data_IF_934466592852
#
_entry.id   IF_934466592852
#
_cell.length_a   1.000
_cell.length_b   1.000
_cell.length_c   1.000
_cell.angle_alpha   90.00
_cell.angle_beta   90.00
_cell.angle_gamma   90.00
#
_symmetry.space_group_name_H-M   'P 1'
#
loop_
_entity.id
_entity.type
_entity.pdbx_description
1 polymer ?
#
# COMPACT_ATOMS: atom_id res chain seq x y z
N UNK A 1 -2.10 -7.48 2.44
CA UNK A 1 -1.08 -8.28 2.10
C UNK A 1 -0.82 -8.93 2.89
N UNK A 2 0.30 -10.43 3.06
CA UNK A 2 0.81 -10.82 4.07
C UNK A 2 2.33 -10.58 3.33
N UNK A 3 3.25 -9.96 4.19
CA UNK A 3 4.28 -9.43 3.82
C UNK A 3 5.24 -10.30 3.96
N UNK A 4 5.98 -10.28 2.76
CA UNK A 4 7.12 -11.52 3.11
C UNK A 4 8.14 -11.38 3.77
N UNK A 5 8.54 -9.75 3.60
CA UNK A 5 9.90 -9.31 4.12
C UNK A 5 9.64 -8.98 5.88
N UNK A 6 8.38 -8.99 6.52
CA UNK A 6 8.18 -8.49 7.58
C UNK A 6 6.99 -9.88 8.32
N UNK A 7 6.71 -10.50 7.55
CA UNK A 7 5.98 -11.59 7.98
C UNK A 7 5.00 -11.35 8.93
N UNK A 8 4.15 -10.45 8.27
CA UNK A 8 2.63 -9.75 8.77
C UNK A 8 1.85 -8.73 7.88
N UNK A 9 0.38 -9.32 8.10
CA UNK A 9 -0.31 -9.09 7.11
C UNK A 9 -0.21 -7.10 7.41
N UNK A 10 -0.10 -7.04 6.20
CA UNK A 10 -0.60 -5.30 5.98
C UNK A 10 -1.16 -5.17 4.45
N UNK A 11 -1.57 -3.70 4.84
CA UNK A 11 -2.68 -2.69 3.56
C UNK A 11 -1.07 -2.79 2.91
N UNK A 12 -1.65 -2.51 1.41
CA UNK A 12 -0.39 -2.33 0.03
C UNK A 12 -0.03 -0.60 0.88
N UNK A 13 1.03 -0.30 -0.11
CA UNK A 13 1.31 0.88 -0.15
C UNK A 13 2.95 1.24 0.00
N UNK A 14 3.45 2.75 -0.27
CA UNK A 14 4.60 2.87 -1.18
C UNK A 14 4.90 3.87 -0.65
N UNK A 15 6.49 4.58 -0.38
CA UNK A 15 6.89 5.88 -0.55
C UNK A 15 6.10 6.54 -1.14
N UNK A 16 5.63 8.06 -1.66
CA UNK A 16 5.57 8.52 -2.52
C UNK A 16 6.45 9.09 -3.45
N UNK A 17 7.47 9.15 -2.75
CA UNK A 17 8.99 9.77 -3.59
C UNK A 17 8.77 10.70 -4.62
N UNK A 18 8.00 12.16 -3.85
CA UNK A 18 8.30 13.18 -4.63
C UNK A 18 6.59 13.29 -4.99
N UNK A 19 5.68 12.58 -5.56
CA UNK A 19 4.49 12.56 -6.04
C UNK A 19 3.56 12.92 -4.67
N UNK A 20 3.07 14.54 -5.64
CA UNK A 20 2.04 15.18 -4.77
C UNK A 20 0.46 14.38 -4.80
N UNK A 21 0.27 13.29 -5.88
CA UNK A 21 -0.81 12.64 -6.32
C UNK A 21 -1.05 11.57 -5.49
N UNK A 22 -0.67 11.49 -4.20
CA UNK A 22 -0.93 10.09 -3.24
C UNK A 22 -2.06 9.53 -3.47
N UNK A 23 -2.94 10.02 -3.91
CA UNK A 23 -4.33 9.04 -4.04
C UNK A 23 -3.88 7.79 -5.91
N UNK A 24 -3.11 8.94 -6.06
CA UNK A 24 -2.74 8.17 -7.78
C UNK A 24 -1.60 6.78 -7.04
N UNK A 25 -0.81 7.23 -6.42
CA UNK A 25 0.31 6.37 -5.99
C UNK A 25 -0.40 5.08 -4.94
N UNK A 26 -1.46 5.46 -4.35
CA UNK A 26 -1.79 4.38 -3.49
C UNK A 26 -2.66 3.59 -4.35
N UNK A 27 -2.99 4.08 -5.64
CA UNK A 27 -4.39 3.07 -6.50
C UNK A 27 -3.25 2.64 -7.25
N UNK A 28 -2.19 2.87 -7.71
CA UNK A 28 -1.26 2.41 -8.20
C UNK A 28 -0.32 0.90 -7.07
N UNK A 29 0.21 1.06 -6.39
CA UNK A 29 0.80 0.09 -5.27
C UNK A 29 -0.53 -0.98 -5.21
N UNK A 30 -1.08 -0.35 -4.81
CA UNK A 30 -2.69 -1.59 -4.51
C UNK A 30 -2.31 -2.52 -5.59
N UNK A 31 -2.56 -2.33 -7.36
CA UNK A 31 -2.60 -2.61 -8.44
C UNK A 31 -1.27 -3.62 -8.39
N UNK A 32 0.21 -3.06 -7.82
CA UNK A 32 1.09 -3.82 -8.31
C UNK A 32 1.26 -4.89 -7.24
N UNK A 33 1.00 -4.65 -6.15
CA UNK A 33 0.76 -5.49 -4.52
C UNK A 33 0.31 -6.40 -4.96
N UNK A 34 -1.41 -6.19 -5.25
CA UNK A 34 -2.35 -7.23 -5.14
C UNK A 34 -2.55 -8.54 -6.32
N UNK A 35 -2.04 -7.69 -7.92
CA UNK A 35 -1.77 -8.23 -8.90
C UNK A 35 -3.51 -7.72 -9.62
N UNK A 36 -4.46 -7.20 -8.87
CA UNK A 36 -5.79 -7.22 -9.54
C UNK A 36 -5.65 -5.33 -10.41
N UNK A 37 -5.56 -6.15 -11.44
CA UNK A 37 -5.76 -4.55 -12.67
C UNK A 37 -6.83 -3.63 -12.51
N UNK A 38 -8.25 -4.16 -11.78
CA UNK A 38 -9.59 -3.39 -12.06
C UNK A 38 -9.88 -2.79 -10.59
N UNK A 39 -9.09 -2.25 -9.57
CA UNK A 39 -9.25 -1.56 -8.63
C UNK A 39 -9.48 0.08 -8.96
N UNK A 40 -10.63 0.59 -8.24
CA UNK A 40 -11.04 1.87 -8.18
C UNK A 40 -11.34 2.22 -6.69
N UNK A 41 -11.20 4.02 -6.76
CA UNK A 41 -11.25 4.46 -5.60
C UNK A 41 -12.76 4.61 -5.42
N UNK A 42 -13.19 4.43 -3.94
CA UNK A 42 -14.86 4.63 -3.67
C UNK A 42 -15.03 6.11 -3.40
N UNK A 43 -14.32 6.73 -2.96
CA UNK A 43 -14.28 8.50 -3.06
C UNK A 43 -12.71 8.73 -2.91
N UNK A 44 -12.30 10.32 -2.54
CA UNK A 44 -11.42 10.81 -3.58
C UNK A 44 -10.69 11.50 -1.89
N UNK A 45 -12.08 11.01 -1.18
CA UNK A 45 -11.15 11.27 -0.12
C UNK A 45 -10.56 10.85 1.36
N UNK A 46 -9.45 11.35 2.41
CA UNK A 46 -9.13 10.77 2.53
C UNK A 46 -9.51 9.66 4.05
N UNK A 47 -9.42 8.96 4.08
CA UNK A 47 -9.93 7.54 5.07
C UNK A 47 -9.70 7.31 5.93
N UNK A 48 -8.45 7.62 6.23
CA UNK A 48 -7.60 7.89 7.88
C UNK A 48 -6.71 8.27 7.48
N UNK A 49 -5.51 8.44 8.58
CA UNK A 49 -4.26 8.99 8.88
C UNK A 49 -3.63 8.49 9.91
N UNK A 50 -2.28 7.82 9.48
CA UNK A 50 -1.51 7.27 10.83
C UNK A 50 -0.23 7.71 10.61
N UNK A 51 0.57 7.58 11.83
CA UNK A 51 1.83 8.16 12.39
C UNK A 51 2.51 6.45 12.64
N UNK A 52 3.48 6.37 11.91
CA UNK A 52 4.49 5.50 12.12
C UNK A 52 5.61 5.66 12.27
N UNK A 53 6.58 5.51 13.47
CA UNK A 53 7.93 5.17 13.55
C UNK A 53 8.59 4.12 13.09
N UNK A 54 9.99 4.65 12.16
CA UNK A 54 10.73 3.45 11.20
C UNK A 54 12.01 3.58 11.78
N UNK A 55 12.44 2.71 12.75
CA UNK A 55 13.81 2.37 12.92
C UNK A 55 14.73 2.58 12.50
N UNK A 56 16.05 3.01 12.56
CA UNK A 56 16.93 3.20 12.13
C UNK A 56 17.49 2.30 11.17
N UNK A 57 17.86 2.05 9.67
CA UNK A 57 18.41 1.31 9.01
C UNK A 57 19.72 1.59 8.50
N UNK A 58 20.68 0.58 7.98
CA UNK A 58 21.66 0.92 7.29
C UNK A 58 21.52 1.90 6.12
N UNK A 59 20.32 1.80 5.55
CA UNK A 59 20.19 2.80 4.42
C UNK A 59 20.08 4.12 5.33
N UNK A 60 18.69 4.18 5.89
CA UNK A 60 17.70 6.02 6.31
C UNK A 60 18.34 5.79 7.76
N UNK A 61 18.04 7.21 8.01
CA UNK A 61 18.25 7.14 9.75
C UNK A 61 16.83 6.88 10.44
N UNK A 62 16.41 7.21 11.38
CA UNK A 62 15.35 6.61 12.31
C UNK A 62 14.18 8.22 11.76
N UNK A 63 13.16 7.89 11.51
CA UNK A 63 11.95 8.55 10.85
C UNK A 63 10.90 8.17 11.08
N UNK A 64 9.72 9.36 10.75
CA UNK A 64 8.57 8.55 11.10
C UNK A 64 7.70 8.45 9.45
N UNK A 65 6.95 8.15 8.75
CA UNK A 65 6.26 7.68 7.82
C UNK A 65 4.85 8.63 8.61
N UNK A 66 4.05 9.36 7.52
CA UNK A 66 3.17 9.72 7.42
C UNK A 66 1.98 9.47 6.51
N UNK A 67 1.64 7.93 6.93
CA UNK A 67 0.45 7.18 6.22
C UNK A 67 -0.63 7.98 6.03
N UNK A 68 -1.04 8.12 4.42
CA UNK A 68 -2.13 8.51 4.56
C UNK A 68 -3.13 7.79 3.76
N UNK A 69 -4.44 7.24 3.96
CA UNK A 69 -5.01 5.92 3.67
C UNK A 69 -6.33 6.00 2.78
N UNK A 70 -6.70 5.32 1.68
CA UNK A 70 -8.01 5.61 1.03
C UNK A 70 -8.62 4.19 1.06
N UNK A 71 -9.91 4.34 0.60
CA UNK A 71 -10.63 2.94 0.60
C UNK A 71 -11.16 2.60 -1.06
N UNK A 72 -10.43 1.64 -1.11
CA UNK A 72 -10.42 1.34 -2.49
C UNK A 72 -11.24 0.12 -2.55
N UNK A 73 -12.11 -0.54 -4.41
CA UNK A 73 -12.66 -1.35 -4.24
C UNK A 73 -12.23 -2.47 -5.67
N UNK A 74 -12.82 -3.20 -5.67
CA UNK A 74 -12.24 -4.15 -7.08
C UNK A 74 -13.65 -4.26 -7.32
N UNK A 75 -13.88 -4.29 -8.48
CA UNK A 75 -15.20 -3.75 -9.79
C UNK A 75 -15.32 -5.04 -9.96
N UNK A 76 -14.15 -6.41 -10.76
CA UNK A 76 -15.17 -7.53 -11.38
C UNK A 76 -14.81 -8.50 -11.25
N UNK A 77 -13.30 -8.47 -10.71
CA UNK A 77 -12.59 -9.67 -9.41
C UNK A 77 -11.94 -9.56 -8.14
N UNK A 78 -11.78 -10.83 -7.46
CA UNK A 78 -10.95 -10.85 -6.69
C UNK A 78 -9.72 -11.54 -6.71
N UNK A 79 -9.36 -11.87 -7.74
CA UNK A 79 -8.05 -13.07 -8.03
C UNK A 79 -7.17 -12.60 -8.11
N UNK A 80 -6.52 -12.38 -6.90
CA UNK A 80 -5.00 -12.15 -6.62
C UNK A 80 -3.78 -12.35 -7.06
N UNK A 81 -2.99 -11.99 -7.62
CA UNK A 81 -1.37 -12.79 -8.32
C UNK A 81 -0.70 -11.83 -7.13
N UNK A 82 -0.22 -13.32 -6.55
CA UNK A 82 0.90 -12.93 -5.86
C UNK A 82 2.22 -12.60 -6.48
N UNK A 83 2.87 -11.91 -5.59
CA UNK A 83 4.41 -11.26 -6.65
C UNK A 83 5.82 -11.74 -5.83
N UNK A 84 6.32 -11.14 -5.41
CA UNK A 84 7.73 -11.24 -4.65
C UNK A 84 7.88 -11.28 -3.23
N UNK A 85 7.05 -10.10 -3.05
CA UNK A 85 6.47 -9.21 -1.81
C UNK A 85 5.75 -9.86 -0.64
N UNK A 86 4.65 -10.70 -1.24
CA UNK A 86 3.98 -11.24 -0.46
C UNK A 86 4.15 -12.55 -0.52
N UNK A 87 4.05 -13.22 0.79
CA UNK A 87 3.62 -15.15 1.06
C UNK A 87 2.19 -15.17 1.19
N UNK A 88 0.81 -14.30 1.19
CA UNK A 88 -0.17 -14.99 1.07
C UNK A 88 -0.73 -13.38 0.73
N UNK A 89 -1.76 -13.52 -0.58
CA UNK A 89 -3.26 -12.58 -0.65
C UNK A 89 -4.67 -12.77 0.25
N UNK A 90 -4.65 -11.90 0.56
CA UNK A 90 -6.59 -12.12 1.41
C UNK A 90 -7.27 -10.68 1.08
#
# INVERSE_FOLDING_TARGET
MHHKKLDKWLQPGSHCDGDSNILNVAVKEAIEESGINEIKTINKEIFDIDTHYIPQTHKEPAHYHYDVRFLLKTVNNDNFLKNNESNELK
#
